data_IF_887223617357
#
_entry.id   IF_887223617357
#
_cell.length_a   1.000
_cell.length_b   1.000
_cell.length_c   1.000
_cell.angle_alpha   90.00
_cell.angle_beta   90.00
_cell.angle_gamma   90.00
#
_symmetry.space_group_name_H-M   'P 1'
#
loop_
_entity.id
_entity.type
_entity.pdbx_description
1 polymer ?
#
# COMPACT_ATOMS: atom_id res chain seq x y z
N UNK A 1 7.61 9.60 -2.16
CA UNK A 1 7.04 9.08 -3.38
C UNK A 1 6.63 7.48 -4.09
N UNK A 2 5.90 7.31 -4.31
CA UNK A 2 5.05 5.62 -4.70
C UNK A 2 5.31 5.74 -6.49
N UNK A 3 5.76 4.13 -6.63
CA UNK A 3 5.50 3.48 -7.92
C UNK A 3 5.42 2.36 -7.63
N UNK A 4 4.36 1.74 -8.58
CA UNK A 4 3.79 0.54 -9.13
C UNK A 4 4.32 0.38 -10.41
N UNK A 5 4.85 -0.76 -10.46
CA UNK A 5 5.43 -1.20 -11.60
C UNK A 5 4.72 -2.97 -12.24
N UNK A 6 4.03 -3.00 -13.40
CA UNK A 6 3.85 -4.36 -13.61
C UNK A 6 4.41 -5.56 -13.60
N UNK A 7 4.59 -6.60 -13.30
CA UNK A 7 5.60 -7.63 -13.74
C UNK A 7 4.75 -8.76 -14.73
N UNK A 8 6.04 -9.40 -15.25
CA UNK A 8 5.48 -10.44 -16.41
C UNK A 8 4.53 -11.34 -15.73
N UNK A 9 4.29 -11.83 -14.19
CA UNK A 9 3.12 -12.96 -13.83
C UNK A 9 2.15 -12.37 -13.41
N UNK A 10 1.69 -10.96 -13.85
CA UNK A 10 0.80 -10.31 -13.69
C UNK A 10 0.35 -9.77 -11.96
N UNK A 11 2.09 -9.97 -11.19
CA UNK A 11 1.76 -9.07 -10.41
C UNK A 11 2.49 -7.75 -10.03
N UNK A 12 2.31 -6.96 -9.20
CA UNK A 12 2.76 -5.79 -9.07
C UNK A 12 4.55 -5.60 -8.36
N UNK A 13 5.09 -4.93 -8.75
CA UNK A 13 6.59 -4.55 -7.26
C UNK A 13 6.01 -2.72 -7.52
N UNK A 14 6.27 -3.03 -6.01
CA UNK A 14 5.94 -1.47 -5.27
C UNK A 14 7.16 -0.80 -4.86
N UNK A 15 7.40 0.58 -5.30
CA UNK A 15 8.26 1.13 -5.04
C UNK A 15 8.34 2.24 -4.38
N UNK A 16 8.67 2.39 -2.73
CA UNK A 16 8.13 3.99 -2.50
C UNK A 16 9.25 4.41 -0.99
N UNK A 17 8.97 5.96 -0.70
CA UNK A 17 10.07 6.04 -0.11
C UNK A 17 10.07 7.41 0.90
N UNK A 18 10.41 7.98 1.70
CA UNK A 18 10.06 9.21 2.37
C UNK A 18 11.39 9.46 3.13
N UNK A 19 11.11 11.29 3.12
CA UNK A 19 12.31 11.79 3.71
C UNK A 19 11.98 11.31 5.25
N UNK A 20 10.95 11.30 5.72
CA UNK A 20 10.77 11.26 7.34
C UNK A 20 11.24 9.80 7.74
N UNK A 21 11.62 9.84 8.60
CA UNK A 21 11.92 8.46 9.23
C UNK A 21 10.64 7.48 10.07
N UNK A 22 9.65 8.02 10.18
CA UNK A 22 8.45 7.20 10.73
C UNK A 22 7.72 6.78 9.56
N UNK A 23 7.44 7.43 8.30
CA UNK A 23 6.55 7.37 7.12
C UNK A 23 7.78 6.16 6.56
N UNK A 24 8.98 6.17 6.13
CA UNK A 24 9.46 5.14 5.92
C UNK A 24 9.19 3.67 6.68
N UNK A 25 9.17 3.50 8.08
CA UNK A 25 8.54 2.56 9.05
C UNK A 25 7.28 2.17 8.40
N UNK A 26 6.29 2.95 7.91
CA UNK A 26 4.88 2.74 7.57
C UNK A 26 4.95 2.58 5.78
N UNK A 27 6.05 3.07 5.27
CA UNK A 27 5.76 2.78 3.79
C UNK A 27 6.54 0.62 3.99
N UNK A 28 7.54 0.80 4.61
CA UNK A 28 7.93 -0.98 4.90
C UNK A 28 6.51 -1.95 5.29
N UNK A 29 5.67 -1.38 6.15
CA UNK A 29 4.59 -1.92 6.26
C UNK A 29 3.85 -2.35 4.91
N UNK A 30 3.47 -1.48 4.26
CA UNK A 30 2.43 -1.33 3.14
C UNK A 30 3.72 -2.07 2.13
N UNK A 31 4.62 -2.13 2.23
CA UNK A 31 5.06 -2.97 1.25
C UNK A 31 5.11 -4.56 1.23
N UNK A 32 5.41 -4.58 2.57
CA UNK A 32 4.97 -6.27 3.46
C UNK A 32 3.42 -6.73 2.93
N UNK A 33 2.66 -5.88 3.19
CA UNK A 33 1.18 -6.01 2.41
C UNK A 33 0.80 -6.15 1.03
N UNK A 34 1.53 -5.39 0.13
CA UNK A 34 0.53 -5.25 -0.90
C UNK A 34 1.91 -5.94 -2.14
N UNK A 35 3.06 -5.56 -1.57
CA UNK A 35 4.00 -6.47 -2.65
C UNK A 35 3.54 -8.10 -3.60
N UNK A 36 4.20 -7.86 -4.58
CA UNK A 36 3.88 -8.91 -4.95
C UNK A 36 2.43 -9.54 -5.55
N UNK A 37 1.85 -8.49 -5.01
CA UNK A 37 0.07 -9.05 -5.52
C UNK A 37 -0.71 -8.48 -7.39
N UNK A 38 -1.47 -8.88 -7.33
CA UNK A 38 -1.90 -9.20 -8.38
C UNK A 38 -3.01 -7.74 -8.04
N UNK A 39 -3.75 -7.16 -8.96
CA UNK A 39 -5.06 -5.98 -8.76
C UNK A 39 -5.85 -6.42 -8.15
N UNK A 40 -6.58 -7.56 -8.21
CA UNK A 40 -7.55 -8.41 -7.32
C UNK A 40 -7.10 -8.51 -6.24
N UNK A 41 -6.23 -8.94 -5.78
CA UNK A 41 -5.23 -9.67 -4.81
C UNK A 41 -5.36 -8.02 -3.57
N UNK A 42 -4.65 -6.61 -4.40
CA UNK A 42 -4.28 -5.45 -3.95
C UNK A 42 -6.06 -5.21 -3.32
N UNK A 43 -6.82 -4.65 -4.02
CA UNK A 43 -8.46 -4.58 -4.28
C UNK A 43 -9.07 -5.00 -2.57
N UNK A 44 -8.78 -6.60 -2.91
CA UNK A 44 -9.40 -7.51 -1.69
C UNK A 44 -8.97 -7.90 -0.56
N UNK A 45 -7.53 -7.02 -0.71
CA UNK A 45 -6.63 -6.90 0.74
C UNK A 45 -7.69 -5.81 1.70
N UNK A 46 -7.95 -6.59 3.07
CA UNK A 46 -8.27 -5.84 4.39
C UNK A 46 -6.94 -5.45 5.23
N UNK A 47 -6.19 -4.26 4.47
CA UNK A 47 -5.01 -3.94 5.36
C UNK A 47 -5.46 -3.20 6.66
N UNK A 48 -6.49 -2.71 7.31
CA UNK A 48 -7.01 -2.98 8.40
C UNK A 48 -6.40 -3.71 9.73
N UNK A 49 -6.69 -5.11 9.10
CA UNK A 49 -6.62 -5.99 9.58
C UNK A 49 -4.91 -6.32 10.59
N UNK A 50 -4.12 -5.83 9.39
CA UNK A 50 -2.66 -6.24 9.84
C UNK A 50 -2.51 -5.02 10.44
N UNK A 51 -2.61 -4.16 10.50
CA UNK A 51 -2.42 -2.45 11.06
C UNK A 51 -2.72 -2.88 12.09
N UNK A 52 -3.79 -3.29 12.92
CA UNK A 52 -4.69 -3.14 14.04
C UNK A 52 -3.74 -4.78 14.73
N UNK A 53 -3.35 -5.49 13.87
CA UNK A 53 -2.53 -7.07 14.27
C UNK A 53 -0.89 -5.96 15.35
N UNK A 54 -0.70 -4.62 14.06
CA UNK A 54 0.62 -4.49 14.36
C UNK A 54 0.28 -3.02 15.57
N UNK A 55 -0.13 -2.97 15.90
CA UNK A 55 -1.22 -1.87 16.85
C UNK A 55 -0.86 -0.42 16.43
N UNK A 56 -0.58 -0.24 15.10
CA UNK A 56 -0.17 1.19 14.52
C UNK A 56 -1.26 2.31 14.74
N UNK A 57 -2.65 1.23 14.35
CA UNK A 57 -3.74 2.19 14.80
C UNK A 57 -4.13 3.23 16.23
N UNK A 58 -3.17 2.45 16.96
CA UNK A 58 -3.40 3.29 18.51
C UNK A 58 -2.08 3.88 18.90
N UNK A 59 -1.02 3.90 18.05
CA UNK A 59 0.22 4.46 18.76
C UNK A 59 0.47 5.61 17.45
N UNK A 60 -0.46 5.84 16.34
CA UNK A 60 -0.11 6.78 14.99
C UNK A 60 -0.96 8.06 15.74
N UNK A 61 -0.11 8.99 15.68
CA UNK A 61 -0.95 10.76 15.30
C UNK A 61 -1.92 10.69 14.40
N UNK A 62 -2.72 11.53 14.51
CA UNK A 62 -3.76 11.66 13.16
C UNK A 62 -3.76 11.86 11.80
N UNK A 63 -2.51 12.78 12.39
CA UNK A 63 -1.56 12.66 11.13
C UNK A 63 -0.92 11.89 10.36
N UNK A 64 -0.42 11.21 10.73
CA UNK A 64 0.68 9.89 10.49
C UNK A 64 -0.70 8.55 10.45
N UNK A 65 -1.77 8.64 10.96
CA UNK A 65 -2.91 8.06 10.54
C UNK A 65 -3.50 7.90 8.89
N UNK A 66 -3.43 9.44 9.43
CA UNK A 66 -4.30 10.30 7.52
C UNK A 66 -3.24 9.51 6.31
N UNK A 67 -1.53 10.26 6.58
CA UNK A 67 -0.34 9.62 5.71
C UNK A 67 -0.65 8.07 5.33
N UNK A 68 -1.07 7.29 6.12
CA UNK A 68 -1.11 5.71 5.96
C UNK A 68 -2.71 5.25 5.16
N UNK A 69 -3.13 6.02 5.78
CA UNK A 69 -4.51 5.70 4.83
C UNK A 69 -4.24 6.14 3.17
N UNK A 70 -3.74 7.34 3.37
CA UNK A 70 -3.45 8.06 1.92
C UNK A 70 -2.84 7.18 1.14
N UNK A 71 -1.90 6.88 1.64
CA UNK A 71 -0.68 5.50 0.79
C UNK A 71 -1.59 4.43 0.47
N UNK A 72 -2.50 3.97 1.75
CA UNK A 72 -3.38 2.41 0.91
C UNK A 72 -4.00 2.53 -0.49
N UNK A 73 -5.48 4.13 0.14
CA UNK A 73 -5.91 4.50 -1.11
C UNK A 73 -5.32 4.82 -2.47
N UNK A 74 -3.81 5.21 -2.20
CA UNK A 74 -3.07 5.28 -3.43
C UNK A 74 -2.62 4.16 -4.11
N UNK A 75 -2.45 2.95 -3.65
CA UNK A 75 -1.72 1.76 -4.30
C UNK A 75 -3.42 1.12 -4.66
N UNK A 76 -4.28 1.42 -4.01
CA UNK A 76 -5.53 0.60 -4.24
C UNK A 76 -5.43 1.29 -5.92
N UNK A 77 -6.05 2.53 -5.93
CA UNK A 77 -6.19 3.50 -7.38
C UNK A 77 -5.37 2.89 -8.22
N UNK A 78 -3.84 2.86 -7.73
CA UNK A 78 -3.23 2.43 -9.33
C UNK A 78 -3.76 0.91 -9.25
N UNK A 79 -3.89 0.07 -8.90
CA UNK A 79 -4.23 -1.47 -8.92
C UNK A 79 -5.63 -1.28 -9.90
N UNK A 80 -6.85 -0.57 -9.76
CA UNK A 80 -8.07 -0.22 -10.06
C UNK A 80 -7.99 0.05 -11.47
N UNK A 81 -6.99 1.00 -11.93
CA UNK A 81 -6.52 1.85 -13.60
C UNK A 81 -6.15 0.48 -13.84
N UNK A 82 -5.61 -0.25 -13.81
CA UNK A 82 -4.80 -1.29 -14.89
C UNK A 82 -5.90 -2.41 -14.81
N UNK A 83 -6.83 -2.54 -13.90
CA UNK A 83 -7.77 -3.39 -14.18
C UNK A 83 -9.02 -3.28 -15.52
N UNK A 84 -8.46 -1.47 -15.61
CA UNK A 84 -9.89 -0.83 -16.84
C UNK A 84 -9.17 -0.69 -17.94
N UNK A 85 -7.74 -0.65 -17.99
CA UNK A 85 -6.66 -0.90 -19.03
C UNK A 85 -6.88 -2.07 -19.87
N UNK A 86 -7.24 -2.85 -19.13
CA UNK A 86 -6.92 -4.77 -19.72
C UNK A 86 -8.07 -5.35 -20.17
N UNK A 87 -9.60 -4.20 -19.67
CA UNK A 87 -10.72 -4.90 -20.36
C UNK A 87 -11.18 -3.62 -21.44
#
# INVERSE_FOLDING_TARGET
WLRMLPQTNGTFDIHADSDAFIVRGLIAVLLLIYNGKNAKQILDTDSTVTFAQLGLDKHLSPTRRNGLHSMVSRVRALAGNFIVETT
#
